data_IF_449680053726
#
_entry.id   IF_449680053726
#
_cell.length_a   1.000
_cell.length_b   1.000
_cell.length_c   1.000
_cell.angle_alpha   90.00
_cell.angle_beta   90.00
_cell.angle_gamma   90.00
#
_symmetry.space_group_name_H-M   'P 1'
#
loop_
_entity.id
_entity.type
_entity.pdbx_description
1 polymer ?
#
# COMPACT_ATOMS: atom_id res chain seq x y z
N UNK A 1 3.43 -18.15 -7.88
CA UNK A 1 3.59 -19.98 -6.98
C UNK A 1 4.84 -20.11 -5.88
N UNK A 2 5.91 -19.42 -6.25
CA UNK A 2 7.07 -19.54 -4.90
C UNK A 2 6.70 -18.74 -4.13
N UNK A 3 6.03 -17.68 -3.74
CA UNK A 3 5.63 -17.19 -2.60
C UNK A 3 4.58 -18.23 -1.59
N UNK A 4 3.85 -19.19 -2.03
CA UNK A 4 2.82 -19.93 -1.56
C UNK A 4 3.85 -21.49 -1.46
N UNK A 5 4.81 -21.62 -2.12
CA UNK A 5 5.60 -22.69 -1.89
C UNK A 5 6.44 -22.39 -0.45
N UNK A 6 6.83 -20.92 -0.18
CA UNK A 6 7.65 -20.16 1.06
C UNK A 6 6.51 -19.86 1.88
N UNK A 7 5.37 -19.86 1.88
CA UNK A 7 4.81 -19.29 2.98
C UNK A 7 3.77 -19.97 3.18
N UNK A 8 3.11 -20.19 3.88
CA UNK A 8 1.89 -20.79 4.87
C UNK A 8 0.77 -19.87 4.48
N UNK A 9 0.42 -19.58 2.86
CA UNK A 9 -0.55 -18.69 2.50
C UNK A 9 -1.25 -19.08 1.15
N UNK A 10 -2.64 -18.28 1.23
CA UNK A 10 -3.76 -19.40 -0.21
C UNK A 10 -3.53 -17.95 -0.69
N UNK A 11 -3.34 -17.62 -2.32
CA UNK A 11 -3.30 -16.61 -3.18
C UNK A 11 -4.40 -17.14 -4.34
N UNK A 12 -5.15 -16.22 -4.36
CA UNK A 12 -6.17 -15.51 -5.02
C UNK A 12 -5.51 -14.56 -6.15
N UNK A 13 -5.67 -15.30 -7.57
CA UNK A 13 -4.48 -14.90 -8.59
C UNK A 13 -6.03 -13.78 -9.99
N UNK A 14 -6.31 -12.84 -9.35
CA UNK A 14 -7.22 -11.85 -9.77
C UNK A 14 -6.76 -11.12 -11.31
N UNK A 15 -7.59 -11.30 -12.06
CA UNK A 15 -6.93 -11.32 -13.75
C UNK A 15 -7.69 -11.85 -14.65
N UNK A 16 -7.66 -11.76 -16.26
CA UNK A 16 -7.88 -12.62 -17.21
C UNK A 16 -7.62 -14.34 -16.99
N UNK A 17 -8.80 -14.95 -16.35
CA UNK A 17 -8.40 -16.11 -16.10
C UNK A 17 -8.24 -16.68 -17.22
N UNK A 18 -8.27 -16.92 -18.33
CA UNK A 18 -7.24 -17.44 -19.73
C UNK A 18 -5.55 -17.52 -19.78
N UNK A 19 -5.46 -16.06 -19.67
CA UNK A 19 -4.11 -15.84 -19.35
C UNK A 19 -3.34 -16.12 -17.79
N UNK A 20 -3.91 -16.02 -16.67
CA UNK A 20 -3.55 -16.63 -15.69
C UNK A 20 -3.39 -18.26 -15.88
N UNK A 21 -4.41 -19.08 -16.16
CA UNK A 21 -4.34 -20.33 -16.38
C UNK A 21 -3.27 -21.01 -17.37
N UNK A 22 -3.06 -20.24 -18.30
CA UNK A 22 -2.08 -20.32 -19.19
C UNK A 22 -0.63 -20.08 -18.71
N UNK A 23 -0.67 -18.79 -17.90
CA UNK A 23 0.94 -18.99 -17.18
C UNK A 23 1.41 -20.04 -16.14
N UNK A 24 0.46 -20.47 -15.18
CA UNK A 24 0.16 -21.38 -14.46
C UNK A 24 0.91 -22.73 -15.02
N UNK A 25 -0.24 -23.11 -15.92
CA UNK A 25 0.40 -24.17 -16.42
C UNK A 25 1.55 -24.69 -17.40
N UNK A 26 2.61 -23.26 -17.87
CA UNK A 26 4.18 -22.88 -18.17
C UNK A 26 4.97 -23.32 -16.99
N UNK A 27 4.05 -22.86 -15.56
CA UNK A 27 5.04 -23.45 -14.42
C UNK A 27 4.95 -24.28 -14.16
N UNK A 28 3.91 -25.44 -14.25
CA UNK A 28 3.78 -26.72 -14.09
C UNK A 28 3.10 -26.52 -12.42
N UNK A 29 2.09 -25.24 -12.22
CA UNK A 29 2.04 -25.42 -11.01
C UNK A 29 0.39 -26.06 -10.89
N UNK A 30 0.24 -26.66 -9.73
CA UNK A 30 -0.74 -27.43 -9.28
C UNK A 30 -1.17 -27.67 -8.12
N UNK A 31 -0.57 -26.66 -7.31
CA UNK A 31 -0.82 -26.20 -5.75
C UNK A 31 -2.41 -25.35 -5.76
N UNK A 32 -3.07 -26.47 -4.63
CA UNK A 32 -4.60 -26.19 -4.63
C UNK A 32 -4.82 -24.77 -3.97
N UNK A 33 -3.87 -24.46 -3.09
CA UNK A 33 -3.66 -23.06 -2.58
C UNK A 33 -4.15 -22.00 -3.60
N UNK A 34 -3.52 -22.00 -4.72
CA UNK A 34 -4.02 -21.13 -5.74
C UNK A 34 -5.12 -21.02 -6.56
N UNK A 35 -5.89 -20.13 -6.60
CA UNK A 35 -7.21 -19.80 -6.76
C UNK A 35 -7.07 -18.81 -7.84
N UNK A 36 -7.67 -19.07 -9.30
CA UNK A 36 -8.73 -17.59 -9.77
C UNK A 36 -9.25 -16.74 -9.57
N UNK A 37 -9.54 -15.92 -9.82
CA UNK A 37 -10.90 -14.72 -9.84
C UNK A 37 -10.73 -14.20 -11.44
N UNK A 38 -11.50 -14.13 -12.21
CA UNK A 38 -11.66 -13.68 -13.15
C UNK A 38 -11.94 -11.93 -13.19
N UNK A 39 -11.05 -11.15 -14.00
CA UNK A 39 -11.23 -10.39 -13.69
C UNK A 39 -10.71 -9.39 -15.55
N UNK A 40 -11.77 -9.17 -16.77
CA UNK A 40 -11.88 -8.85 -17.93
C UNK A 40 -11.14 -7.67 -18.03
N UNK A 41 -10.78 -6.69 -17.42
CA UNK A 41 -10.46 -5.54 -17.89
C UNK A 41 -9.10 -4.70 -16.83
N UNK A 42 -8.22 -4.07 -17.24
CA UNK A 42 -7.04 -3.81 -17.30
C UNK A 42 -6.98 -2.05 -16.79
N UNK A 43 -6.26 -1.94 -15.66
CA UNK A 43 -5.60 -0.37 -15.64
C UNK A 43 -4.09 -0.37 -15.74
N UNK A 44 -3.94 0.37 -17.18
CA UNK A 44 -2.92 0.80 -17.56
C UNK A 44 -1.93 2.03 -16.74
N UNK A 45 -0.40 2.18 -17.09
CA UNK A 45 -0.12 3.13 -16.85
C UNK A 45 -0.68 4.47 -16.99
N UNK A 46 -1.26 4.25 -18.59
CA UNK A 46 -1.67 5.78 -19.24
C UNK A 46 -2.85 6.01 -18.96
N UNK A 47 -3.83 5.22 -18.08
CA UNK A 47 -5.50 5.63 -17.57
C UNK A 47 -5.13 6.50 -16.65
N UNK A 48 -6.21 7.76 -16.17
CA UNK A 48 -6.01 8.28 -15.48
C UNK A 48 -6.40 7.65 -14.08
N UNK A 49 -5.74 7.34 -13.13
CA UNK A 49 -5.58 6.25 -11.67
C UNK A 49 -7.44 6.65 -11.31
N UNK A 50 -7.71 7.62 -11.03
CA UNK A 50 -9.20 7.68 -10.39
C UNK A 50 -10.28 7.23 -11.14
N UNK A 51 -10.23 8.06 -11.85
CA UNK A 51 -11.44 7.36 -13.30
C UNK A 51 -11.31 5.92 -13.84
N UNK A 52 -10.11 5.41 -13.73
CA UNK A 52 -10.03 4.25 -14.29
C UNK A 52 -10.52 3.33 -13.16
N UNK A 53 -10.33 3.55 -11.91
CA UNK A 53 -10.72 2.99 -10.41
C UNK A 53 -12.44 2.68 -10.53
N UNK A 54 -13.06 4.24 -11.16
CA UNK A 54 -14.57 4.02 -10.89
C UNK A 54 -14.94 3.40 -12.46
N UNK A 55 -14.36 3.44 -13.65
CA UNK A 55 -15.09 3.39 -14.77
C UNK A 55 -14.86 1.54 -14.85
N UNK A 56 -13.62 1.51 -14.59
CA UNK A 56 -12.89 -0.49 -14.79
C UNK A 56 -13.65 -1.14 -13.85
N UNK A 57 -14.59 -1.19 -13.86
CA UNK A 57 -15.85 -1.98 -12.61
C UNK A 57 -15.19 -3.55 -12.27
N UNK A 58 -14.86 -4.07 -13.48
CA UNK A 58 -14.26 -5.60 -13.70
C UNK A 58 -12.64 -5.57 -13.46
N UNK A 59 -12.05 -4.47 -13.34
CA UNK A 59 -10.47 -4.43 -13.74
C UNK A 59 -10.02 -5.53 -11.89
N UNK A 60 -8.97 -6.40 -12.59
CA UNK A 60 -8.03 -6.74 -11.40
C UNK A 60 -7.65 -6.08 -10.08
N UNK A 61 -7.12 -4.64 -10.29
CA UNK A 61 -7.40 -4.45 -9.60
C UNK A 61 -8.32 -3.84 -8.12
N UNK A 62 -9.52 -3.29 -9.03
CA UNK A 62 -10.42 -3.13 -8.38
C UNK A 62 -11.39 -4.38 -7.38
N UNK A 63 -11.19 -5.87 -8.35
CA UNK A 63 -12.07 -6.74 -8.15
C UNK A 63 -10.82 -6.97 -6.69
N UNK A 64 -9.48 -7.12 -6.79
CA UNK A 64 -9.08 -7.49 -6.07
C UNK A 64 -9.09 -6.73 -4.36
N UNK A 65 -9.24 -5.25 -4.51
CA UNK A 65 -9.69 -4.92 -3.69
C UNK A 65 -10.76 -4.67 -3.04
N UNK A 66 -11.82 -4.94 -3.75
CA UNK A 66 -13.00 -5.58 -3.55
C UNK A 66 -13.27 -7.21 -2.59
N UNK A 67 -12.59 -7.86 -3.01
CA UNK A 67 -12.35 -9.09 -1.72
C UNK A 67 -12.03 -8.81 -0.69
N UNK A 68 -10.91 -8.10 -0.41
CA UNK A 68 -10.25 -7.39 0.93
C UNK A 68 -11.52 -6.89 1.38
N UNK A 69 -11.85 -5.75 0.92
CA UNK A 69 -13.13 -4.94 1.76
C UNK A 69 -14.36 -5.71 2.50
N UNK A 70 -14.56 -6.63 1.44
CA UNK A 70 -15.64 -8.01 1.53
C UNK A 70 -15.14 -9.00 2.94
N UNK A 71 -13.70 -9.04 3.33
CA UNK A 71 -13.55 -10.39 3.99
C UNK A 71 -13.10 -11.56 3.42
N UNK A 72 -13.37 -11.46 2.39
CA UNK A 72 -12.83 -12.64 1.45
C UNK A 72 -11.07 -12.39 1.06
N UNK A 73 -10.10 -11.90 1.47
CA UNK A 73 -8.72 -12.09 1.39
C UNK A 73 -7.92 -11.25 2.60
N UNK A 74 -6.86 -11.16 3.28
CA UNK A 74 -6.49 -10.36 4.10
C UNK A 74 -5.63 -9.39 3.75
N UNK A 75 -4.87 -9.76 2.41
CA UNK A 75 -4.06 -8.79 1.84
C UNK A 75 -4.31 -8.79 0.51
N UNK A 76 -3.84 -7.10 -0.01
CA UNK A 76 -3.71 -7.43 -2.06
C UNK A 76 -2.98 -6.72 -1.78
N UNK A 77 -1.85 -7.48 -3.25
CA UNK A 77 -0.77 -7.33 -3.51
C UNK A 77 -0.81 -6.80 -5.07
N UNK A 78 -0.18 -5.57 -5.14
CA UNK A 78 -0.12 -5.41 -6.70
C UNK A 78 1.02 -4.64 -7.38
N UNK A 79 1.61 -4.66 -8.54
CA UNK A 79 2.37 -4.04 -9.13
C UNK A 79 2.04 -3.28 -10.32
N UNK A 80 1.16 -2.63 -10.24
CA UNK A 80 -0.08 -1.87 -11.23
C UNK A 80 0.35 -0.72 -11.23
N UNK A 81 -0.66 0.06 -11.46
CA UNK A 81 -0.63 1.36 -11.36
C UNK A 81 -0.62 1.59 -9.62
N UNK A 82 0.00 2.74 -9.37
CA UNK A 82 -0.03 3.05 -8.17
C UNK A 82 -0.96 4.06 -7.53
N UNK A 83 -1.32 4.65 -8.47
CA UNK A 83 -2.32 6.01 -8.27
C UNK A 83 -3.92 5.33 -7.91
N UNK A 84 -3.74 4.45 -8.78
CA UNK A 84 -5.10 3.55 -9.39
C UNK A 84 -4.98 3.15 -7.58
N UNK A 85 -4.01 1.98 -7.34
CA UNK A 85 -3.97 1.48 -5.66
C UNK A 85 -4.06 2.29 -5.08
N UNK A 86 -3.81 3.41 -4.62
CA UNK A 86 -3.71 4.50 -3.34
C UNK A 86 -5.44 4.47 -4.09
N UNK A 87 -5.96 5.32 -4.51
CA UNK A 87 -7.61 5.81 -5.03
C UNK A 87 -8.33 4.72 -4.31
N UNK A 88 -7.90 3.50 -4.95
CA UNK A 88 -8.51 2.47 -5.17
C UNK A 88 -9.07 1.84 -3.93
N UNK A 89 -7.60 1.49 -2.92
CA UNK A 89 -8.41 1.74 -1.38
C UNK A 89 -8.59 2.49 -0.73
N UNK A 90 -8.43 3.44 -1.06
CA UNK A 90 -9.17 4.43 0.00
C UNK A 90 -10.76 4.72 -0.70
N UNK A 91 -11.25 4.46 -1.85
CA UNK A 91 -12.45 4.81 -2.57
C UNK A 91 -13.57 3.08 -1.82
N UNK A 92 -12.35 1.97 -1.65
CA UNK A 92 -13.05 0.77 -1.57
C UNK A 92 -12.99 0.21 -0.25
N UNK A 93 -11.69 -0.18 0.26
CA UNK A 93 -11.24 -0.38 1.01
C UNK A 93 -11.40 0.41 2.53
N UNK A 94 -11.17 1.91 2.42
CA UNK A 94 -11.33 2.99 2.80
C UNK A 94 -10.55 3.59 3.92
N UNK A 95 -10.58 4.36 4.46
CA UNK A 95 -9.45 4.93 5.61
C UNK A 95 -10.27 4.21 6.84
N UNK A 96 -9.00 3.93 7.89
CA UNK A 96 -9.39 4.15 9.42
C UNK A 96 -10.47 5.18 9.89
N UNK A 97 -11.18 5.12 10.93
CA UNK A 97 -11.82 6.09 11.19
C UNK A 97 -10.88 7.14 11.69
N UNK A 98 -10.79 8.53 11.99
CA UNK A 98 -10.13 9.69 12.08
C UNK A 98 -8.53 9.82 11.56
N UNK A 99 -8.38 8.89 10.58
CA UNK A 99 -7.19 8.93 9.18
C UNK A 99 -7.36 9.82 8.05
N UNK A 100 -7.09 10.76 7.73
CA UNK A 100 -7.68 12.02 6.88
C UNK A 100 -7.14 11.68 5.64
N UNK A 101 -5.66 11.06 5.78
CA UNK A 101 -5.00 10.48 4.30
C UNK A 101 -4.43 9.40 4.32
N UNK A 102 -4.41 8.22 3.39
CA UNK A 102 -3.80 7.47 3.33
C UNK A 102 -2.56 7.55 2.74
N UNK A 103 -1.07 6.83 3.04
CA UNK A 103 0.06 7.28 2.77
C UNK A 103 1.34 6.00 2.31
N UNK A 104 2.15 6.08 1.40
CA UNK A 104 2.73 4.92 0.83
C UNK A 104 3.73 4.93 2.20
N UNK A 105 4.07 3.49 2.53
CA UNK A 105 4.68 3.94 3.84
C UNK A 105 5.74 2.31 3.98
N UNK A 106 6.77 2.24 2.44
CA UNK A 106 7.92 1.33 2.52
C UNK A 106 8.52 1.02 3.69
N UNK A 107 9.43 -0.33 3.96
CA UNK A 107 10.13 -0.12 4.96
C UNK A 107 11.45 -0.18 3.96
N UNK A 108 12.34 0.45 4.34
CA UNK A 108 13.61 0.64 3.98
C UNK A 108 14.76 -0.20 4.81
N UNK A 109 15.59 -0.89 4.03
CA UNK A 109 16.94 -0.94 4.73
C UNK A 109 18.07 0.41 4.94
N UNK A 110 18.09 0.23 6.28
CA UNK A 110 19.89 0.74 6.76
C UNK A 110 20.70 -0.07 7.50
N UNK A 111 21.89 1.11 7.36
CA UNK A 111 23.42 -0.17 8.75
C UNK A 111 22.89 0.03 9.74
N UNK A 112 21.94 0.45 10.37
CA UNK A 112 21.70 -0.11 11.71
C UNK A 112 20.38 -0.80 11.67
N UNK A 113 19.42 -1.39 11.08
CA UNK A 113 18.45 -2.41 10.61
C UNK A 113 17.34 -2.01 9.55
N UNK A 114 16.34 -1.39 9.92
CA UNK A 114 15.40 -1.21 9.22
C UNK A 114 14.53 0.10 9.83
N UNK A 115 13.97 0.83 8.94
CA UNK A 115 13.26 2.10 9.12
C UNK A 115 11.84 2.01 8.03
N UNK A 116 10.93 2.85 8.58
CA UNK A 116 9.96 3.09 7.68
C UNK A 116 9.86 4.34 7.04
N UNK A 117 9.64 4.73 5.89
CA UNK A 117 9.56 5.94 5.37
C UNK A 117 8.33 6.28 5.19
N UNK A 118 7.68 7.06 5.38
CA UNK A 118 6.21 7.73 5.44
C UNK A 118 5.88 9.33 5.22
N UNK A 119 5.34 9.69 4.19
CA UNK A 119 4.58 9.05 3.00
C UNK A 119 5.77 9.35 2.03
N UNK A 120 5.86 8.64 1.02
CA UNK A 120 7.00 8.36 -0.10
C UNK A 120 6.58 8.60 -0.87
N UNK A 121 5.38 9.66 -1.31
CA UNK A 121 4.74 9.95 -2.66
C UNK A 121 3.17 9.38 -2.89
N UNK A 122 2.41 9.59 -2.23
CA UNK A 122 1.19 9.04 -1.94
C UNK A 122 0.38 10.70 -2.01
N UNK A 123 1.15 11.60 -1.44
CA UNK A 123 0.34 13.07 -1.36
C UNK A 123 1.79 14.04 -2.18
N UNK A 124 1.29 14.85 -2.50
CA UNK A 124 1.94 15.81 -3.42
C UNK A 124 2.24 17.05 -1.87
N UNK A 125 1.54 17.20 -1.28
CA UNK A 125 1.59 17.85 -0.16
C UNK A 125 0.67 17.60 1.12
N UNK A 126 1.64 18.09 2.11
CA UNK A 126 1.08 17.66 3.72
C UNK A 126 1.23 18.68 4.28
N UNK A 127 0.08 18.55 5.31
CA UNK A 127 -0.18 19.50 6.02
C UNK A 127 0.46 19.05 7.47
N UNK A 128 0.55 19.78 8.64
CA UNK A 128 1.04 19.50 9.95
C UNK A 128 0.86 18.44 10.65
N UNK A 129 -0.77 18.46 10.50
CA UNK A 129 -1.78 17.66 11.07
C UNK A 129 -1.37 16.42 10.24
N UNK A 130 -1.50 16.04 8.65
CA UNK A 130 -0.91 14.93 8.35
C UNK A 130 0.17 14.03 8.54
N UNK A 131 1.43 14.98 8.95
CA UNK A 131 2.42 14.75 9.05
C UNK A 131 2.56 13.67 10.70
N UNK A 132 1.76 14.89 11.61
CA UNK A 132 1.07 14.15 12.97
C UNK A 132 0.73 12.90 12.47
N UNK A 133 -0.30 12.66 11.52
CA UNK A 133 -1.15 11.55 11.88
C UNK A 133 -0.34 10.24 11.11
N UNK A 134 0.96 10.50 10.41
CA UNK A 134 1.73 9.64 8.94
C UNK A 134 2.87 9.25 10.82
N UNK A 135 3.03 9.79 11.57
CA UNK A 135 4.11 9.46 12.75
C UNK A 135 3.00 8.37 13.20
N UNK A 136 2.03 8.98 14.16
CA UNK A 136 1.31 7.53 14.55
C UNK A 136 1.17 6.44 13.80
N UNK A 137 0.95 6.57 12.41
CA UNK A 137 0.53 5.39 12.06
C UNK A 137 1.98 4.52 12.03
N UNK A 138 3.11 5.29 11.60
CA UNK A 138 4.10 4.29 11.53
C UNK A 138 4.92 3.98 12.50
N UNK A 139 4.22 4.26 14.15
CA UNK A 139 4.72 4.12 15.41
C UNK A 139 4.00 2.95 15.31
N UNK A 140 2.19 3.04 14.79
CA UNK A 140 1.87 1.59 15.06
C UNK A 140 2.23 0.25 14.41
N UNK A 141 2.59 0.89 13.06
CA UNK A 141 3.26 -0.14 12.33
C UNK A 141 4.58 -0.88 12.75
N UNK A 142 5.31 -0.20 12.77
CA UNK A 142 6.52 -1.05 13.67
C UNK A 142 6.91 -1.26 14.90
N UNK A 143 5.79 -0.95 15.60
CA UNK A 143 5.32 -1.37 17.05
C UNK A 143 5.34 -3.10 16.89
N UNK A 144 3.76 -3.30 15.61
CA UNK A 144 2.82 -4.46 15.13
C UNK A 144 3.51 -5.62 14.95
N UNK A 145 4.35 -5.23 13.82
CA UNK A 145 4.19 -5.80 12.49
C UNK A 145 5.94 -5.63 12.70
N UNK A 146 7.09 -4.80 13.17
CA UNK A 146 8.33 -4.71 13.61
C UNK A 146 8.91 -5.39 14.78
N UNK A 147 7.80 -5.73 15.88
CA UNK A 147 8.48 -5.69 17.17
C UNK A 147 9.26 -4.79 17.58
N UNK A 148 9.27 -3.51 17.63
CA UNK A 148 10.14 -2.25 17.88
C UNK A 148 9.18 -1.63 19.03
N UNK A 149 9.41 -2.02 20.01
CA UNK A 149 8.63 -1.36 21.24
C UNK A 149 8.56 0.18 21.48
N UNK A 150 9.52 0.96 21.22
CA UNK A 150 9.90 2.22 21.16
C UNK A 150 9.95 2.90 20.04
N UNK A 151 9.36 2.96 18.89
CA UNK A 151 10.03 3.54 18.04
C UNK A 151 9.84 4.90 17.28
N UNK A 152 11.29 5.35 17.13
CA UNK A 152 11.51 7.29 16.99
C UNK A 152 11.06 7.72 15.92
N UNK A 153 10.86 8.69 15.62
CA UNK A 153 9.94 9.68 14.90
C UNK A 153 10.76 10.56 14.56
N UNK A 154 11.60 10.62 13.10
CA UNK A 154 12.10 11.75 13.12
C UNK A 154 11.75 12.56 11.42
N UNK A 155 11.32 13.79 11.38
CA UNK A 155 11.07 14.36 10.21
C UNK A 155 12.45 14.99 8.95
N UNK A 156 12.35 14.40 8.61
CA UNK A 156 12.99 14.39 6.67
C UNK A 156 13.10 16.02 6.61
N UNK A 157 14.65 16.24 6.63
CA UNK A 157 14.45 18.21 6.98
C UNK A 157 15.90 18.31 6.11
N UNK A 158 16.43 19.62 6.08
CA UNK A 158 17.44 20.01 5.39
C UNK A 158 18.54 20.17 6.09
N UNK A 159 18.19 20.61 7.58
CA UNK A 159 18.76 20.59 8.66
C UNK A 159 18.22 20.75 9.96
N UNK A 160 19.06 20.15 10.89
CA UNK A 160 18.55 19.97 12.85
C UNK A 160 18.49 21.21 13.55
N UNK A 161 18.65 22.37 13.12
CA UNK A 161 18.03 23.12 13.79
C UNK A 161 16.69 24.05 13.75
N UNK A 162 16.37 24.47 14.72
CA UNK A 162 14.78 24.83 14.69
C UNK A 162 14.69 25.46 14.21
N UNK A 163 14.94 26.43 13.28
CA UNK A 163 14.67 27.38 11.93
C UNK A 163 14.62 27.10 10.50
N UNK A 164 15.81 25.58 10.90
CA UNK A 164 15.35 25.19 9.14
C UNK A 164 13.86 24.38 8.79
N UNK A 165 14.09 24.48 7.20
CA UNK A 165 12.66 23.53 6.66
C UNK A 165 11.78 24.21 6.41
N UNK A 166 10.65 24.32 5.59
CA UNK A 166 9.48 24.71 5.48
C UNK A 166 8.87 25.12 6.81
N UNK A 167 7.85 26.58 6.63
CA UNK A 167 7.38 26.37 7.97
C UNK A 167 5.71 25.19 8.38
N UNK A 168 5.50 24.45 7.66
CA UNK A 168 4.81 22.83 7.68
C UNK A 168 5.87 22.02 8.33
N UNK A 169 6.68 22.13 8.54
CA UNK A 169 7.88 21.14 8.89
C UNK A 169 8.33 21.63 10.53
N UNK A 170 8.32 22.81 10.56
CA UNK A 170 8.42 23.47 12.11
C UNK A 170 7.02 23.29 12.42
N UNK A 171 6.14 23.70 11.98
CA UNK A 171 4.41 23.21 12.75
C UNK A 171 4.64 21.89 13.14
N UNK A 172 4.67 20.61 12.06
CA UNK A 172 4.88 19.55 12.25
C UNK A 172 5.47 18.86 13.56
N UNK A 173 7.00 19.73 13.69
CA UNK A 173 7.84 19.03 14.48
C UNK A 173 7.23 19.66 16.39
N UNK A 174 6.67 20.90 16.34
CA UNK A 174 5.78 21.01 17.52
C UNK A 174 4.51 19.97 17.82
N UNK A 175 4.08 19.64 16.66
CA UNK A 175 3.22 18.62 17.14
C UNK A 175 3.77 17.01 17.53
N UNK A 176 5.03 16.87 17.64
CA UNK A 176 5.37 15.94 17.41
C UNK A 176 6.05 15.01 18.91
#
# INVERSE_FOLDING_TARGET
VSAVEALDVEAVLVGREADIAAELKKCGCTDKRISIYNADEVITGEDDPISAIRRKKNSSMRVGLSLVANGEGDAFVSAGNTGALISGATLIVKRIPGIRRAALAPVMPSAAGKYLLIDSGANAECTPAFLKQFAIMGSVYMQRFMNIDSPRVGLVNIGTEEDKGTDTIRKAHALL
#
